data_IF_381963585016
#
_entry.id   IF_381963585016
#
_cell.length_a   1.000
_cell.length_b   1.000
_cell.length_c   1.000
_cell.angle_alpha   90.00
_cell.angle_beta   90.00
_cell.angle_gamma   90.00
#
_symmetry.space_group_name_H-M   'P 1'
#
loop_
_entity.id
_entity.type
_entity.pdbx_description
1 polymer ?
#
# COMPACT_ATOMS: atom_id res chain seq x y z
N UNK A 1 -22.95 -12.31 50.81
CA UNK A 1 -21.48 -13.09 50.01
C UNK A 1 -21.65 -13.51 48.79
N UNK A 2 -23.22 -12.87 48.19
CA UNK A 2 -23.75 -12.95 46.64
C UNK A 2 -22.72 -12.13 45.81
N UNK A 3 -22.69 -10.27 45.91
CA UNK A 3 -22.12 -9.83 46.01
C UNK A 3 -20.90 -9.73 44.91
N UNK A 4 -19.91 -9.96 46.00
CA UNK A 4 -18.59 -10.10 45.30
C UNK A 4 -18.25 -11.39 44.93
N UNK A 5 -19.05 -12.40 44.78
CA UNK A 5 -18.79 -13.65 43.29
C UNK A 5 -19.06 -12.64 41.99
N UNK A 6 -19.98 -12.24 41.94
CA UNK A 6 -20.60 -11.42 40.88
C UNK A 6 -19.42 -10.19 40.32
N UNK A 7 -19.03 -9.63 41.29
CA UNK A 7 -17.83 -8.88 40.33
C UNK A 7 -16.83 -9.01 40.45
N UNK A 8 -16.21 -10.45 40.56
CA UNK A 8 -15.29 -11.33 39.90
C UNK A 8 -15.86 -11.56 39.05
N UNK A 9 -16.86 -11.98 38.79
CA UNK A 9 -16.82 -12.63 37.27
C UNK A 9 -17.05 -11.30 36.38
N UNK A 10 -17.82 -10.55 36.93
CA UNK A 10 -17.56 -9.15 35.62
C UNK A 10 -16.31 -8.75 35.20
N UNK A 11 -15.60 -8.96 36.11
CA UNK A 11 -13.80 -8.23 35.99
C UNK A 11 -13.60 -9.47 34.94
N UNK A 12 -13.62 -10.51 35.46
CA UNK A 12 -12.95 -11.81 34.22
C UNK A 12 -13.39 -11.68 32.98
N UNK A 13 -14.80 -11.36 32.78
CA UNK A 13 -15.57 -11.16 31.40
C UNK A 13 -15.26 -9.98 30.78
N UNK A 14 -14.63 -8.97 31.21
CA UNK A 14 -14.20 -7.50 30.81
C UNK A 14 -12.90 -7.69 30.23
N UNK A 15 -12.01 -8.27 31.84
CA UNK A 15 -10.36 -8.26 30.90
C UNK A 15 -10.48 -9.47 30.10
N UNK A 16 -11.10 -10.54 29.34
CA UNK A 16 -11.24 -11.53 28.54
C UNK A 16 -11.56 -10.79 27.00
N UNK A 17 -12.52 -9.84 27.25
CA UNK A 17 -12.68 -9.07 25.78
C UNK A 17 -11.40 -7.85 25.54
N UNK A 18 -10.61 -7.47 26.68
CA UNK A 18 -9.64 -6.47 26.53
C UNK A 18 -8.82 -7.31 25.16
N UNK A 19 -8.11 -8.37 25.80
CA UNK A 19 -7.07 -9.35 25.03
C UNK A 19 -7.69 -9.12 23.70
N UNK A 20 -8.61 -9.81 23.87
CA UNK A 20 -9.52 -10.06 22.23
C UNK A 20 -9.48 -8.62 21.50
N UNK A 21 -9.18 -7.64 21.97
CA UNK A 21 -9.81 -6.19 21.26
C UNK A 21 -8.09 -6.03 20.52
N UNK A 22 -7.08 -5.93 22.02
CA UNK A 22 -5.82 -5.96 21.22
C UNK A 22 -5.00 -6.68 20.70
N UNK A 23 -5.47 -7.97 19.85
CA UNK A 23 -4.85 -8.84 19.04
C UNK A 23 -5.65 -8.37 17.83
N UNK A 24 -6.62 -7.91 17.63
CA UNK A 24 -7.83 -7.28 16.53
C UNK A 24 -6.66 -6.39 16.03
N UNK A 25 -6.23 -5.03 16.65
CA UNK A 25 -5.58 -4.28 16.25
C UNK A 25 -3.71 -4.50 16.09
N UNK A 26 -3.15 -5.09 16.23
CA UNK A 26 -2.23 -5.98 16.06
C UNK A 26 -2.33 -6.60 14.60
N UNK A 27 -3.22 -7.40 13.98
CA UNK A 27 -3.25 -8.51 13.00
C UNK A 27 -3.39 -7.09 11.32
N UNK A 28 -4.15 -6.10 12.06
CA UNK A 28 -4.63 -5.31 10.73
C UNK A 28 -3.46 -4.70 10.57
N UNK A 29 -2.58 -3.78 11.51
CA UNK A 29 -1.69 -2.94 11.44
C UNK A 29 -0.35 -4.09 11.20
N UNK A 30 -0.02 -5.09 11.48
CA UNK A 30 0.82 -5.82 10.40
C UNK A 30 0.86 -6.25 9.25
N UNK A 31 -0.37 -6.18 9.10
CA UNK A 31 -0.74 -6.05 7.53
C UNK A 31 -0.36 -4.92 6.64
N UNK A 32 -1.30 -3.77 7.64
CA UNK A 32 -0.97 -2.68 7.12
C UNK A 32 0.84 -2.63 6.24
N UNK A 33 1.53 -2.68 7.88
CA UNK A 33 3.29 -2.36 7.67
C UNK A 33 3.68 -3.60 6.53
N UNK A 34 3.18 -4.28 6.73
CA UNK A 34 3.89 -5.00 5.49
C UNK A 34 3.59 -4.35 4.07
N UNK A 35 1.81 -3.95 3.94
CA UNK A 35 1.60 -3.81 2.56
C UNK A 35 2.69 -1.99 2.31
N UNK A 36 2.08 -1.26 3.74
CA UNK A 36 3.42 0.21 3.49
C UNK A 36 4.56 -0.03 3.06
N UNK A 37 5.22 -0.88 3.60
CA UNK A 37 6.83 -1.70 3.24
C UNK A 37 6.80 -1.86 1.94
N UNK A 38 6.13 -2.71 1.09
CA UNK A 38 5.68 -2.93 -0.06
C UNK A 38 5.44 -1.45 -1.53
N UNK A 39 5.02 -0.68 -0.88
CA UNK A 39 4.61 0.41 -1.40
C UNK A 39 6.13 1.52 -1.47
N UNK A 40 6.81 1.45 -0.40
CA UNK A 40 7.62 2.57 -0.17
C UNK A 40 8.10 1.56 -1.03
N UNK A 41 9.18 0.78 -0.76
CA UNK A 41 10.20 -0.12 -1.99
C UNK A 41 9.83 0.03 -3.10
N UNK A 42 8.48 -0.48 -3.61
CA UNK A 42 8.03 0.18 -5.15
C UNK A 42 8.46 1.50 -5.67
N UNK A 43 7.89 2.45 -4.24
CA UNK A 43 8.08 4.08 -4.99
C UNK A 43 9.88 4.16 -4.70
N UNK A 44 10.31 3.77 -4.19
CA UNK A 44 12.25 4.22 -4.48
C UNK A 44 12.72 3.42 -5.64
N UNK A 45 12.07 2.71 -6.18
CA UNK A 45 12.33 1.93 -7.08
C UNK A 45 11.70 2.56 -8.85
N UNK A 46 10.54 3.16 -8.60
CA UNK A 46 9.82 3.93 -9.02
C UNK A 46 11.15 5.38 -9.92
N UNK A 47 11.22 6.00 -8.60
CA UNK A 47 12.36 6.97 -8.41
C UNK A 47 13.79 6.68 -9.36
N UNK A 48 14.34 5.89 -8.64
CA UNK A 48 15.48 4.81 -9.44
C UNK A 48 15.75 4.85 -10.59
N UNK A 49 14.08 4.17 -11.34
CA UNK A 49 14.12 3.88 -12.88
C UNK A 49 13.72 5.46 -13.57
N UNK A 50 13.40 6.24 -12.72
CA UNK A 50 13.32 7.97 -13.68
C UNK A 50 14.22 8.64 -13.67
N UNK A 51 14.81 8.18 -12.30
CA UNK A 51 16.41 9.03 -12.70
C UNK A 51 17.50 8.67 -13.83
N UNK A 52 17.14 6.86 -13.44
CA UNK A 52 18.09 6.82 -15.33
C UNK A 52 17.71 6.88 -16.24
N UNK A 53 15.98 7.31 -16.20
CA UNK A 53 15.35 7.61 -17.46
C UNK A 53 15.96 9.37 -17.88
N UNK A 54 16.12 9.74 -16.97
CA UNK A 54 16.19 10.99 -17.21
C UNK A 54 17.73 11.40 -17.74
N UNK A 55 18.52 10.86 -16.59
CA UNK A 55 19.91 10.82 -16.87
C UNK A 55 20.37 9.81 -18.34
N UNK A 56 19.75 9.21 -19.23
CA UNK A 56 19.80 8.82 -20.50
C UNK A 56 18.80 9.72 -21.36
N UNK A 57 18.33 10.74 -20.74
CA UNK A 57 17.69 11.44 -21.84
C UNK A 57 16.60 10.73 -22.40
N UNK A 58 15.76 10.16 -21.97
CA UNK A 58 14.86 9.28 -22.65
C UNK A 58 13.41 9.91 -21.64
N UNK A 59 13.33 10.98 -21.06
CA UNK A 59 12.22 11.50 -20.77
C UNK A 59 12.75 13.04 -20.29
N UNK A 60 11.58 13.61 -20.39
CA UNK A 60 12.39 15.25 -19.70
C UNK A 60 11.72 15.90 -18.53
N UNK A 61 12.54 16.85 -17.68
CA UNK A 61 12.45 17.35 -16.87
C UNK A 61 11.87 17.61 -16.04
N UNK A 62 10.58 17.76 -16.96
CA UNK A 62 8.97 18.41 -16.59
C UNK A 62 8.22 16.52 -16.17
N UNK A 63 8.88 15.69 -16.87
CA UNK A 63 7.95 14.58 -16.72
C UNK A 63 8.47 13.96 -15.28
N UNK A 64 9.69 14.15 -15.35
CA UNK A 64 10.30 13.55 -14.15
C UNK A 64 10.15 14.58 -12.87
N UNK A 65 9.79 15.67 -12.72
CA UNK A 65 9.31 16.32 -11.67
C UNK A 65 7.79 15.82 -11.09
N UNK A 66 7.23 15.78 -12.48
CA UNK A 66 6.01 15.17 -12.36
C UNK A 66 5.85 14.10 -11.73
N UNK A 67 6.41 13.31 -11.97
CA UNK A 67 6.72 12.03 -11.03
C UNK A 67 6.90 11.78 -9.77
N UNK A 68 8.39 12.42 -9.85
CA UNK A 68 8.74 12.68 -8.11
C UNK A 68 8.11 13.28 -7.49
N UNK A 69 6.85 14.18 -8.22
CA UNK A 69 6.32 15.13 -7.01
C UNK A 69 5.14 14.21 -6.62
N UNK A 70 4.69 13.31 -7.72
CA UNK A 70 3.34 12.59 -6.85
C UNK A 70 3.80 11.16 -6.33
N UNK A 71 5.27 10.86 -6.27
CA UNK A 71 5.99 9.97 -5.35
C UNK A 71 6.21 10.27 -4.03
N UNK A 72 6.94 11.47 -3.87
CA UNK A 72 7.08 12.05 -2.70
C UNK A 72 5.75 12.48 -2.15
N UNK A 73 4.53 12.77 -2.69
CA UNK A 73 3.11 13.25 -1.89
C UNK A 73 2.55 11.28 -1.43
N UNK A 74 2.89 10.60 -2.22
CA UNK A 74 2.29 9.41 -1.63
C UNK A 74 2.92 8.73 -0.54
N UNK A 75 4.72 8.74 -0.58
CA UNK A 75 5.31 8.22 0.55
C UNK A 75 5.05 9.14 1.64
N UNK A 76 4.92 10.72 1.50
CA UNK A 76 4.50 11.30 2.63
C UNK A 76 3.15 10.62 3.37
N UNK A 77 2.08 10.52 2.84
CA UNK A 77 0.82 10.29 3.02
C UNK A 77 0.97 8.85 3.64
N UNK A 78 1.90 7.77 3.53
CA UNK A 78 2.47 6.10 3.85
C UNK A 78 3.02 6.69 5.41
N UNK A 79 4.25 7.41 4.99
CA UNK A 79 4.79 7.55 6.47
C UNK A 79 3.84 8.40 7.79
N UNK A 80 2.76 8.91 7.40
CA UNK A 80 2.33 9.74 8.53
C UNK A 80 1.15 9.13 8.75
N UNK A 81 0.94 7.82 8.67
CA UNK A 81 0.13 6.68 8.74
C UNK A 81 0.14 5.80 9.88
N UNK A 82 0.50 6.03 11.00
CA UNK A 82 0.14 4.99 12.11
C UNK A 82 -0.97 4.18 12.22
N UNK A 83 -2.00 4.59 12.35
CA UNK A 83 -3.52 3.77 12.36
C UNK A 83 -4.08 4.25 11.44
N UNK A 84 -5.14 3.02 10.36
CA UNK A 84 -5.85 3.40 8.93
C UNK A 84 -7.13 3.82 9.68
N UNK A 85 -7.93 4.84 8.92
CA UNK A 85 -8.92 5.04 9.02
C UNK A 85 -9.75 5.48 6.95
N UNK A 86 -10.60 5.21 6.64
CA UNK A 86 -11.41 5.44 5.72
C UNK A 86 -10.30 6.62 4.65
N UNK A 87 -10.58 7.77 5.43
CA UNK A 87 -10.16 8.59 4.63
C UNK A 87 -8.73 8.69 4.28
N UNK A 88 -7.49 7.82 4.63
CA UNK A 88 -6.42 7.34 4.91
C UNK A 88 -6.35 6.68 3.88
N UNK A 89 -6.98 5.75 3.86
CA UNK A 89 -6.84 4.68 2.67
C UNK A 89 -7.10 5.09 1.21
N UNK A 90 -8.57 5.86 1.42
CA UNK A 90 -9.06 6.35 -0.02
C UNK A 90 -7.95 7.62 -0.46
N UNK A 91 -7.50 8.68 0.34
CA UNK A 91 -6.45 9.11 -0.27
C UNK A 91 -4.80 8.44 -0.36
N UNK A 92 -4.43 7.30 -0.07
CA UNK A 92 -3.37 6.34 -0.29
C UNK A 92 -3.61 5.82 -1.62
N UNK A 93 -4.84 5.44 -1.80
CA UNK A 93 -5.68 5.04 -3.23
C UNK A 93 -5.44 5.92 -4.39
N UNK A 94 -5.83 7.14 -3.61
CA UNK A 94 -5.80 8.28 -5.15
C UNK A 94 -4.26 8.55 -5.47
N UNK A 95 -3.81 8.56 -4.29
CA UNK A 95 -2.46 9.09 -4.56
C UNK A 95 -1.42 7.99 -5.37
N UNK A 96 -0.99 6.44 -4.99
CA UNK A 96 -1.43 5.54 -5.44
C UNK A 96 -1.69 5.66 -7.08
N UNK A 97 -3.19 5.66 -7.39
CA UNK A 97 -3.35 6.03 -9.08
C UNK A 97 -2.40 6.69 -9.58
N UNK A 98 -2.71 8.03 -8.90
CA UNK A 98 -1.99 8.94 -9.63
C UNK A 98 -0.15 8.72 -9.93
N UNK A 99 0.55 7.94 -9.05
CA UNK A 99 1.86 7.86 -9.05
C UNK A 99 1.77 6.34 -10.20
N UNK A 100 0.97 5.63 -10.64
CA UNK A 100 0.95 4.26 -11.68
C UNK A 100 0.48 4.74 -12.91
N UNK A 101 -0.45 5.87 -13.31
CA UNK A 101 -0.67 6.82 -14.34
C UNK A 101 0.49 7.82 -14.92
N UNK A 102 1.53 8.20 -13.99
CA UNK A 102 2.49 9.07 -14.54
C UNK A 102 3.42 8.31 -14.98
N UNK A 103 3.48 7.21 -13.91
CA UNK A 103 4.66 6.28 -14.19
C UNK A 103 4.52 5.57 -15.65
N UNK A 104 2.98 5.29 -15.66
CA UNK A 104 3.01 4.58 -17.45
C UNK A 104 3.43 5.43 -18.08
N UNK A 105 2.47 6.85 -18.08
CA UNK A 105 3.12 7.33 -19.06
C UNK A 105 4.84 7.59 -19.56
N UNK A 106 5.29 7.44 -18.31
CA UNK A 106 6.64 8.25 -18.53
C UNK A 106 7.02 6.16 -19.10
N UNK A 107 7.00 5.32 -18.94
CA UNK A 107 6.87 3.82 -19.62
C UNK A 107 7.04 4.38 -21.08
N UNK A 108 5.45 4.71 -21.48
CA UNK A 108 5.32 4.86 -23.06
C UNK A 108 6.11 5.94 -24.12
N UNK A 109 6.47 7.33 -22.97
CA UNK A 109 7.68 7.85 -23.57
C UNK A 109 9.37 7.60 -23.47
N UNK A 110 9.38 6.70 -22.50
CA UNK A 110 10.68 5.80 -22.55
C UNK A 110 10.64 5.21 -23.97
N UNK A 111 9.75 4.03 -23.31
CA UNK A 111 9.94 3.04 -24.83
C UNK A 111 10.05 3.36 -26.23
N UNK A 112 9.34 4.63 -26.24
CA UNK A 112 9.79 4.94 -27.69
C UNK A 112 11.11 5.67 -28.21
N UNK A 113 11.65 5.54 -26.82
CA UNK A 113 13.30 6.23 -27.36
C UNK A 113 14.61 5.10 -26.92
N UNK A 114 14.05 4.28 -26.02
CA UNK A 114 14.85 2.56 -25.41
C UNK A 114 13.80 1.70 -25.19
N UNK A 115 13.97 0.82 -26.15
CA UNK A 115 12.89 -0.87 -26.19
C UNK A 115 13.64 -1.57 -25.39
N UNK A 116 14.59 -1.21 -24.19
CA UNK A 116 14.88 -2.28 -23.01
C UNK A 116 14.53 -1.44 -21.72
N UNK A 117 13.25 -2.51 -21.66
CA UNK A 117 12.65 -2.94 -20.55
C UNK A 117 13.21 -3.50 -19.30
N UNK A 118 14.42 -4.16 -19.36
CA UNK A 118 14.55 -4.43 -18.29
C UNK A 118 14.46 -4.29 -16.35
N UNK A 119 14.03 -3.06 -16.55
CA UNK A 119 13.23 -2.37 -15.24
C UNK A 119 11.83 -2.71 -15.48
N UNK A 120 11.38 -3.30 -16.22
CA UNK A 120 9.70 -3.45 -15.89
C UNK A 120 9.49 -4.77 -15.35
N UNK A 121 10.48 -5.92 -15.07
CA UNK A 121 10.41 -7.13 -14.92
C UNK A 121 10.92 -6.64 -13.63
N UNK A 122 11.73 -6.45 -12.59
CA UNK A 122 11.66 -5.46 -11.13
C UNK A 122 10.26 -5.10 -10.84
N UNK A 123 9.73 -3.96 -11.57
CA UNK A 123 8.60 -3.75 -10.93
C UNK A 123 7.58 -4.55 -10.58
N UNK A 124 7.36 -5.07 -11.59
CA UNK A 124 6.06 -6.43 -11.82
C UNK A 124 6.44 -7.66 -10.82
N UNK A 125 7.15 -7.68 -10.33
CA UNK A 125 7.73 -8.33 -9.15
C UNK A 125 6.86 -7.92 -7.93
N UNK A 126 7.43 -6.60 -7.54
CA UNK A 126 7.08 -5.24 -6.68
C UNK A 126 5.55 -5.03 -6.97
N UNK A 127 4.57 -5.03 -8.26
CA UNK A 127 3.59 -4.71 -7.90
C UNK A 127 2.53 -6.11 -7.36
N UNK A 128 2.97 -7.28 -7.77
CA UNK A 128 2.60 -8.30 -7.54
C UNK A 128 2.57 -8.82 -5.97
N UNK A 129 3.74 -8.70 -5.68
CA UNK A 129 3.71 -8.30 -4.12
C UNK A 129 3.19 -7.18 -3.31
N UNK A 130 2.85 -6.38 -4.20
CA UNK A 130 1.59 -5.66 -3.57
C UNK A 130 0.43 -5.82 -3.64
N UNK A 131 -0.09 -6.46 -4.21
CA UNK A 131 -1.31 -7.21 -4.90
C UNK A 131 -1.39 -8.16 -3.83
N UNK A 132 -0.51 -8.98 -3.28
CA UNK A 132 -0.63 -10.48 -2.36
C UNK A 132 -0.86 -9.69 -0.96
N UNK A 133 -0.10 -8.39 -0.54
CA UNK A 133 -0.05 -7.52 0.29
C UNK A 133 -1.44 -6.69 1.04
N UNK A 134 -2.01 -6.03 -0.41
CA UNK A 134 -3.43 -5.74 -0.29
C UNK A 134 -4.61 -7.03 0.07
N UNK A 135 -4.85 -8.19 -0.50
CA UNK A 135 -5.11 -9.52 -0.22
C UNK A 135 -5.54 -9.93 1.63
N UNK A 136 -4.10 -9.73 1.37
CA UNK A 136 -3.78 -10.15 2.96
C UNK A 136 -4.35 -8.83 4.22
N UNK A 137 -4.05 -8.18 3.73
CA UNK A 137 -4.76 -7.11 4.23
C UNK A 137 -6.51 -7.22 4.31
N UNK A 138 -6.83 -6.86 2.93
CA UNK A 138 -8.41 -6.96 3.07
C UNK A 138 -8.95 -8.58 3.87
N UNK A 139 -8.50 -9.25 3.97
CA UNK A 139 -8.36 -10.44 4.81
C UNK A 139 -8.32 -10.27 6.21
N UNK A 140 -7.65 -9.46 6.44
CA UNK A 140 -7.69 -9.02 8.18
C UNK A 140 -8.47 -7.78 8.60
N UNK A 141 -8.98 -7.16 7.35
CA UNK A 141 -9.94 -6.38 7.82
C UNK A 141 -10.98 -7.18 7.79
N UNK A 142 -11.46 -8.06 6.75
CA UNK A 142 -12.74 -8.67 7.11
C UNK A 142 -12.95 -9.38 8.14
N UNK A 143 -11.64 -10.50 8.44
CA UNK A 143 -11.94 -11.07 9.77
C UNK A 143 -12.13 -9.85 11.19
N UNK A 144 -11.77 -8.93 11.24
CA UNK A 144 -12.14 -8.13 12.28
C UNK A 144 -12.94 -7.04 11.80
N UNK A 145 -14.43 -7.21 10.64
CA UNK A 145 -14.86 -6.07 10.25
C UNK A 145 -14.72 -5.10 10.46
N UNK A 146 -13.82 -4.39 9.88
CA UNK A 146 -13.00 -3.32 9.82
C UNK A 146 -13.27 -3.09 7.77
N UNK A 147 -14.50 -3.33 7.03
CA UNK A 147 -14.95 -2.95 6.33
C UNK A 147 -14.66 -1.73 5.52
N UNK A 148 -14.38 -0.94 6.50
CA UNK A 148 -14.47 0.90 6.11
C UNK A 148 -12.87 0.73 5.39
N UNK A 149 -11.76 -0.10 5.26
CA UNK A 149 -10.80 -0.25 5.15
C UNK A 149 -10.28 -1.23 4.28
N UNK A 150 -11.17 -0.94 3.48
CA UNK A 150 -10.99 -2.71 2.46
C UNK A 150 -10.39 -1.43 1.27
N UNK A 151 -9.38 -2.33 0.41
CA UNK A 151 -8.67 -1.91 -0.68
C UNK A 151 -9.04 -2.24 -1.84
N UNK A 152 -9.09 -1.51 -3.08
CA UNK A 152 -9.45 -2.42 -4.34
C UNK A 152 -8.08 -3.17 -4.53
N UNK A 153 -8.63 -3.90 -5.10
CA UNK A 153 -7.60 -4.90 -6.05
C UNK A 153 -8.34 -5.11 -7.08
N UNK A 154 -7.27 -4.77 -8.10
CA UNK A 154 -6.94 -4.37 -9.23
C UNK A 154 -7.26 -6.34 -9.77
N UNK A 155 -8.02 -6.61 -10.50
CA UNK A 155 -8.24 -7.51 -11.69
C UNK A 155 -6.83 -8.09 -11.61
N UNK A 156 -6.15 -9.13 -11.49
CA UNK A 156 -4.95 -9.67 -11.98
C UNK A 156 -4.68 -9.49 -13.41
N UNK A 157 -3.64 -9.07 -13.89
CA UNK A 157 -3.27 -9.42 -15.36
C UNK A 157 -3.53 -10.14 -15.97
N UNK A 158 -4.68 -10.03 -16.93
CA UNK A 158 -4.80 -11.34 -18.16
C UNK A 158 -3.60 -11.52 -18.79
N UNK A 159 -2.98 -12.54 -18.27
CA UNK A 159 -1.77 -13.28 -19.49
C UNK A 159 -2.47 -13.55 -20.56
N UNK A 160 -2.61 -13.28 -21.94
CA UNK A 160 -3.26 -13.72 -22.67
C UNK A 160 -1.45 -14.61 -23.46
N UNK A 161 -1.57 -15.83 -23.49
CA UNK A 161 -0.91 -16.71 -24.02
C UNK A 161 -1.25 -16.89 -25.23
#
# INVERSE_FOLDING_TARGET
MKLKSILVLIILLLSGRAGIAQTKHTAINEAWSKLKNAYLLRNANILMITDTLLNRKAIGREDYSELSGKVGTLTDALGSVDALNKKQVADIEAKNQAVEYAFGKLVLISGMKFPGHYYLDQLEGLENQIQLYKRKFNDACKAYKRKDLLLTLEPPPKVKF
#
